data_IF_482481796201
#
_entry.id   IF_482481796201
#
_cell.length_a   1.000
_cell.length_b   1.000
_cell.length_c   1.000
_cell.angle_alpha   90.00
_cell.angle_beta   90.00
_cell.angle_gamma   90.00
#
_symmetry.space_group_name_H-M   'P 1'
#
loop_
_entity.id
_entity.type
_entity.pdbx_description
1 polymer ?
#
# COMPACT_ATOMS: atom_id res chain seq x y z
N UNK A 1 -2.48 -8.43 24.01
CA UNK A 1 -2.96 -7.40 22.66
C UNK A 1 -1.92 -8.23 22.04
N UNK A 2 -2.04 -9.25 21.08
CA UNK A 2 -1.88 -9.80 20.09
C UNK A 2 -2.26 -8.74 18.89
N UNK A 3 -1.38 -7.90 18.67
CA UNK A 3 -1.42 -7.09 16.89
C UNK A 3 -1.15 -8.09 16.24
N UNK A 4 -2.54 -8.87 15.33
CA UNK A 4 -1.89 -9.68 14.44
C UNK A 4 -1.51 -8.67 13.67
N UNK A 5 0.03 -9.72 13.00
CA UNK A 5 0.75 -8.86 12.25
C UNK A 5 0.87 -9.04 10.59
N UNK A 6 -0.55 -9.04 10.45
CA UNK A 6 -0.92 -9.13 8.80
C UNK A 6 -2.43 -8.51 8.62
N UNK A 7 -2.79 -7.84 9.53
CA UNK A 7 -4.53 -6.87 9.49
C UNK A 7 -4.28 -6.22 8.34
N UNK A 8 -5.31 -5.69 7.75
CA UNK A 8 -5.93 -4.66 6.91
C UNK A 8 -5.26 -3.58 6.88
N UNK A 9 -4.83 -2.99 7.96
CA UNK A 9 -4.46 -1.46 8.91
C UNK A 9 -3.04 -1.83 8.61
N UNK A 10 -2.41 -2.65 9.14
CA UNK A 10 -0.71 -3.12 9.37
C UNK A 10 -0.26 -3.42 7.94
N UNK A 11 -1.00 -3.31 7.04
CA UNK A 11 -0.55 -3.80 5.84
C UNK A 11 -0.52 -2.30 5.17
N UNK A 12 -1.61 -1.61 5.38
CA UNK A 12 -2.08 -0.51 4.99
C UNK A 12 -0.43 0.80 5.35
N UNK A 13 -0.50 0.95 6.85
CA UNK A 13 0.72 1.56 7.64
C UNK A 13 1.88 1.33 6.92
N UNK A 14 2.38 -0.44 7.01
CA UNK A 14 3.53 -0.66 6.41
C UNK A 14 3.97 0.14 5.05
N UNK A 15 2.83 0.00 3.78
CA UNK A 15 3.00 0.61 2.70
C UNK A 15 3.22 1.70 3.02
N UNK A 16 2.60 2.52 3.35
CA UNK A 16 3.00 4.28 3.77
C UNK A 16 4.30 4.74 4.06
N UNK A 17 5.02 3.50 4.85
CA UNK A 17 6.25 3.97 5.89
C UNK A 17 7.12 3.73 4.57
N UNK A 18 6.58 1.89 3.70
CA UNK A 18 7.90 1.53 2.17
C UNK A 18 7.62 2.91 1.41
N UNK A 19 6.64 3.35 1.05
CA UNK A 19 6.40 5.09 0.61
C UNK A 19 7.30 5.69 0.96
N UNK A 20 7.32 6.26 1.98
CA UNK A 20 8.43 6.89 2.49
C UNK A 20 9.65 7.03 2.42
N UNK A 21 10.13 5.34 2.52
CA UNK A 21 11.29 5.38 2.58
C UNK A 21 11.92 4.96 1.06
N UNK A 22 11.33 5.18 0.09
CA UNK A 22 11.02 5.08 -1.55
C UNK A 22 11.44 3.50 -1.83
N UNK A 23 10.72 2.72 -1.03
CA UNK A 23 10.43 1.33 -1.45
C UNK A 23 9.23 1.14 -2.19
N UNK A 24 9.06 2.03 -3.30
CA UNK A 24 8.03 2.10 -4.41
C UNK A 24 7.71 0.55 -4.58
N UNK A 25 8.16 -0.21 -4.83
CA UNK A 25 7.44 -1.69 -5.63
C UNK A 25 7.11 -2.49 -3.96
N UNK A 26 7.68 -2.54 -2.91
CA UNK A 26 7.21 -3.01 -1.65
C UNK A 26 5.88 -2.24 -1.29
N UNK A 27 5.83 -0.77 -1.76
CA UNK A 27 4.49 -0.24 -1.30
C UNK A 27 3.51 -0.40 -1.76
N UNK A 28 3.71 -0.58 -3.41
CA UNK A 28 3.02 -0.81 -4.47
C UNK A 28 2.29 -2.43 -3.95
N UNK A 29 3.07 -3.35 -3.54
CA UNK A 29 2.75 -5.01 -3.20
C UNK A 29 1.74 -4.70 -1.55
N UNK A 30 1.91 -3.81 -0.94
CA UNK A 30 1.41 -3.90 0.06
C UNK A 30 -0.54 -2.82 -0.14
N UNK A 31 -0.15 -2.15 -0.67
CA UNK A 31 -1.54 -1.09 -1.03
C UNK A 31 -2.67 -1.71 -1.88
N UNK A 32 -2.22 -2.66 -2.96
CA UNK A 32 -2.75 -3.70 -3.72
C UNK A 32 -3.07 -4.82 -2.56
N UNK A 33 -2.43 -5.68 -1.60
CA UNK A 33 -2.95 -6.41 -0.79
C UNK A 33 -3.76 -5.87 -0.05
N UNK A 34 -3.82 -4.71 0.62
CA UNK A 34 -4.84 -3.69 1.33
C UNK A 34 -5.98 -3.78 0.90
N UNK A 35 -6.05 -3.34 -0.42
CA UNK A 35 -7.31 -2.79 -1.44
C UNK A 35 -8.36 -4.49 -1.80
N UNK A 36 -7.32 -5.18 -1.55
CA UNK A 36 -8.21 -6.63 -1.53
C UNK A 36 -8.85 -7.12 -0.21
N UNK A 37 -8.09 -6.85 0.98
CA UNK A 37 -8.37 -7.37 2.10
C UNK A 37 -9.82 -6.45 2.52
N UNK A 38 -9.78 -4.88 2.40
CA UNK A 38 -10.91 -4.08 2.82
C UNK A 38 -11.06 -3.49 1.88
N UNK A 39 -11.90 -3.60 0.82
CA UNK A 39 -12.36 -3.36 -0.47
C UNK A 39 -13.32 -1.92 -0.14
N UNK A 40 -13.99 -2.13 0.98
CA UNK A 40 -14.95 -0.80 1.48
C UNK A 40 -14.42 0.24 2.32
N UNK A 41 -12.98 0.58 3.01
CA UNK A 41 -12.55 1.06 3.73
C UNK A 41 -12.54 2.38 3.59
N UNK A 42 -12.52 3.11 4.43
CA UNK A 42 -12.94 4.38 4.35
C UNK A 42 -12.25 5.18 3.41
N UNK A 43 -10.79 4.95 3.83
CA UNK A 43 -9.28 5.47 3.37
C UNK A 43 -8.96 4.74 1.95
N UNK A 44 -10.02 3.59 0.91
CA UNK A 44 -9.75 2.91 -0.04
C UNK A 44 -9.47 3.69 -0.95
N UNK A 45 -10.33 5.07 -1.73
CA UNK A 45 -9.75 5.74 -2.45
C UNK A 45 -8.69 6.29 -2.31
N UNK A 46 -8.15 6.70 -1.06
CA UNK A 46 -7.01 7.84 -0.94
C UNK A 46 -5.51 6.45 -1.58
N UNK A 47 -5.66 5.56 -1.16
CA UNK A 47 -4.54 4.42 -0.93
C UNK A 47 -4.75 4.41 -2.74
N UNK A 48 -6.23 3.85 -3.14
CA UNK A 48 -5.63 3.62 -4.81
C UNK A 48 -5.44 5.14 -5.35
N UNK A 49 -5.36 5.85 -4.93
CA UNK A 49 -4.36 6.90 -5.72
C UNK A 49 -2.76 7.11 -5.39
N UNK A 50 -2.78 6.80 -4.09
CA UNK A 50 -1.04 6.31 -3.71
C UNK A 50 -0.79 5.73 -4.38
N UNK A 51 -1.45 4.59 -4.75
CA UNK A 51 -1.29 3.25 -5.56
C UNK A 51 -0.75 3.83 -7.10
N UNK A 52 -1.73 4.43 -7.74
CA UNK A 52 -1.97 4.97 -9.23
C UNK A 52 -0.33 5.52 -8.81
N UNK A 53 -0.48 6.99 -8.45
CA UNK A 53 1.24 7.86 -8.40
C UNK A 53 2.25 6.64 -8.54
N UNK A 54 2.34 5.50 -8.18
CA UNK A 54 3.78 4.79 -7.38
C UNK A 54 3.86 3.97 -8.57
N UNK A 55 2.50 3.66 -9.28
CA UNK A 55 2.57 2.69 -10.86
C UNK A 55 2.94 3.63 -12.14
N UNK A 56 2.54 4.97 -12.36
CA UNK A 56 2.90 6.29 -12.89
C UNK A 56 4.52 6.45 -12.89
N UNK A 57 5.38 6.21 -11.99
CA UNK A 57 6.71 7.08 -11.89
C UNK A 57 7.52 5.89 -11.14
N UNK A 58 7.42 4.55 -11.91
CA UNK A 58 7.87 3.50 -11.41
C UNK A 58 8.83 3.74 -12.89
N UNK A 59 10.45 3.62 -12.30
CA UNK A 59 11.05 3.24 -13.07
C UNK A 59 11.11 2.41 -14.14
N UNK A 60 10.35 2.06 -15.48
CA UNK A 60 10.50 1.09 -16.58
C UNK A 60 12.05 0.44 -16.45
N UNK A 61 12.60 -0.43 -15.87
CA UNK A 61 13.40 -1.55 -15.88
C UNK A 61 13.82 -2.23 -17.43
N UNK A 62 14.22 -1.28 -18.39
CA UNK A 62 14.23 -1.87 -19.71
C UNK A 62 15.61 -2.80 -18.89
#
# INVERSE_FOLDING_TARGET
>A
MSATPDSAADIRDRGLILEQLDCAQAAISDYRRYLTLAPTAADQSVIRQRLGFLELHRPSIN
#
